data_IF_604771519531
#
_entry.id   IF_604771519531
#
_cell.length_a   1.000
_cell.length_b   1.000
_cell.length_c   1.000
_cell.angle_alpha   90.00
_cell.angle_beta   90.00
_cell.angle_gamma   90.00
#
_symmetry.space_group_name_H-M   'P 1'
#
loop_
_entity.id
_entity.type
_entity.pdbx_description
1 polymer ?
#
# COMPACT_ATOMS: atom_id res chain seq x y z
N UNK A 1 -0.28 14.30 -16.24
CA UNK A 1 0.32 13.09 -16.47
C UNK A 1 0.72 12.71 -15.45
N UNK A 2 0.51 11.38 -14.32
CA UNK A 2 0.38 11.17 -13.28
C UNK A 2 1.94 10.47 -13.13
N UNK A 3 2.93 10.98 -12.14
CA UNK A 3 4.06 10.58 -12.26
C UNK A 3 3.66 9.18 -11.05
N UNK A 4 4.96 8.11 -11.80
CA UNK A 4 4.51 7.10 -10.54
C UNK A 4 5.72 6.35 -11.05
N UNK A 5 6.48 6.20 -9.73
CA UNK A 5 7.66 5.28 -9.17
C UNK A 5 7.86 4.18 -8.77
N UNK A 6 8.36 3.28 -8.84
CA UNK A 6 8.92 2.01 -8.31
C UNK A 6 10.15 2.51 -7.40
N UNK A 7 9.73 2.64 -6.18
CA UNK A 7 10.80 2.36 -5.35
C UNK A 7 11.49 1.07 -4.48
N UNK A 8 10.66 -0.13 -4.76
CA UNK A 8 11.40 -1.27 -4.42
C UNK A 8 10.54 -2.14 -5.36
N UNK A 9 10.63 -3.42 -5.24
CA UNK A 9 10.01 -4.65 -5.87
C UNK A 9 10.48 -4.68 -6.92
N UNK A 10 10.94 -3.73 -7.84
CA UNK A 10 10.94 -3.94 -9.51
C UNK A 10 12.40 -4.70 -10.67
N UNK A 11 12.32 -5.59 -10.53
CA UNK A 11 13.32 -6.41 -11.07
C UNK A 11 13.88 -6.92 -9.54
N UNK A 12 13.36 -7.26 -8.51
CA UNK A 12 13.73 -7.84 -7.57
C UNK A 12 12.57 -8.32 -6.65
N UNK A 13 12.84 -9.26 -6.26
CA UNK A 13 12.18 -10.20 -5.20
C UNK A 13 12.60 -9.39 -3.32
N UNK A 14 11.29 -8.89 -3.51
CA UNK A 14 11.39 -8.09 -1.77
C UNK A 14 11.04 -6.52 -1.80
N UNK A 15 11.40 -5.85 -0.76
CA UNK A 15 10.82 -4.70 -0.72
C UNK A 15 10.24 -3.49 -1.51
N UNK A 16 8.53 -4.82 -1.90
CA UNK A 16 7.61 -3.88 -2.81
C UNK A 16 7.20 -2.57 -2.03
N UNK A 17 7.62 -1.64 -3.25
CA UNK A 17 7.07 -0.03 -2.77
C UNK A 17 6.74 0.54 -4.09
N UNK A 18 5.94 1.21 -4.04
CA UNK A 18 5.31 2.30 -5.45
C UNK A 18 4.69 3.75 -4.58
N UNK A 19 5.32 4.54 -5.23
CA UNK A 19 5.18 5.78 -4.97
C UNK A 19 4.19 6.71 -6.29
N UNK A 20 3.08 7.24 -6.56
CA UNK A 20 2.99 8.17 -6.58
C UNK A 20 2.45 9.11 -6.64
N UNK A 21 2.12 10.42 -7.51
CA UNK A 21 1.81 11.84 -7.65
C UNK A 21 -0.08 10.86 -7.71
N UNK A 22 -0.97 12.08 -6.95
CA UNK A 22 -2.63 12.10 -7.10
C UNK A 22 -3.20 13.59 -6.56
N UNK A 23 -4.02 14.04 -7.11
CA UNK A 23 -4.22 15.33 -7.02
C UNK A 23 -3.79 16.29 -7.74
N UNK A 24 -3.34 16.92 -5.86
CA UNK A 24 -2.47 17.91 -6.45
C UNK A 24 -0.60 17.85 -6.63
N UNK A 25 -0.34 18.63 -7.35
CA UNK A 25 1.00 18.47 -7.33
C UNK A 25 1.71 18.72 -5.91
N UNK A 26 2.93 17.49 -6.06
CA UNK A 26 3.90 17.15 -4.85
C UNK A 26 2.92 16.61 -3.84
N UNK A 27 2.07 16.08 -3.85
CA UNK A 27 0.81 15.08 -3.06
C UNK A 27 1.24 13.18 -3.97
N UNK A 28 1.68 12.93 -3.05
CA UNK A 28 1.78 11.33 -2.81
C UNK A 28 1.08 10.54 -2.24
N UNK A 29 0.42 9.27 -2.80
CA UNK A 29 0.20 8.15 -2.39
C UNK A 29 0.95 7.07 -2.60
N UNK A 30 1.11 5.75 -1.47
CA UNK A 30 1.86 4.75 -1.91
C UNK A 30 1.40 3.52 -1.53
N UNK A 31 1.38 2.57 -2.30
CA UNK A 31 1.08 1.36 -2.49
C UNK A 31 2.32 0.38 -2.05
N UNK A 32 2.43 0.14 -0.68
CA UNK A 32 3.21 -0.72 0.17
C UNK A 32 4.40 -0.44 0.70
N UNK A 33 5.67 -1.10 1.42
CA UNK A 33 6.82 -0.63 2.04
C UNK A 33 7.17 -1.70 2.69
N UNK A 34 7.79 -2.72 1.61
CA UNK A 34 8.35 -3.46 2.27
C UNK A 34 9.95 -3.78 2.39
N UNK A 35 10.35 -5.11 2.96
CA UNK A 35 12.07 -4.93 3.28
C UNK A 35 12.31 -6.29 2.41
N UNK A 36 13.68 -6.30 2.21
CA UNK A 36 14.52 -6.92 1.89
C UNK A 36 15.64 -7.57 3.16
N UNK A 37 15.06 -8.74 3.69
CA UNK A 37 16.34 -8.67 4.95
C UNK A 37 17.83 -9.22 4.19
N UNK A 38 17.87 -9.85 2.72
CA UNK A 38 18.67 -9.89 2.60
C UNK A 38 20.17 -9.44 1.63
N UNK A 39 19.69 -7.68 2.00
CA UNK A 39 20.24 -6.89 1.07
C UNK A 39 21.08 -5.89 1.82
N UNK A 40 22.21 -5.32 1.95
CA UNK A 40 22.56 -4.17 2.51
C UNK A 40 22.06 -3.15 2.45
N UNK A 41 20.63 -2.73 1.53
CA UNK A 41 19.76 -1.78 1.42
C UNK A 41 18.14 -2.55 1.26
N UNK A 42 18.01 -2.75 2.96
CA UNK A 42 16.97 -3.50 3.09
C UNK A 42 15.65 -2.46 2.67
N UNK A 43 15.33 -1.72 3.02
CA UNK A 43 14.38 -0.64 2.45
C UNK A 43 14.05 -0.33 1.19
N UNK A 44 13.14 0.40 0.70
CA UNK A 44 12.76 1.07 -0.67
C UNK A 44 13.72 1.91 -0.17
N UNK A 45 13.84 2.93 -1.49
CA UNK A 45 14.27 4.30 -2.13
C UNK A 45 13.23 5.46 -1.92
N UNK A 46 12.86 5.53 -0.52
CA UNK A 46 11.83 6.55 -0.12
C UNK A 46 12.83 7.82 0.38
N UNK A 47 12.87 9.09 -0.14
CA UNK A 47 13.40 9.71 1.26
C UNK A 47 12.58 10.46 1.98
N UNK A 48 12.77 10.97 2.90
CA UNK A 48 11.87 11.86 4.09
C UNK A 48 11.34 12.59 3.61
N UNK A 49 12.21 13.73 2.67
CA UNK A 49 11.11 14.25 1.94
C UNK A 49 9.36 13.51 1.16
N UNK A 50 9.66 12.72 0.63
CA UNK A 50 8.85 11.77 -0.20
C UNK A 50 7.95 11.71 0.91
N UNK A 51 8.45 11.16 1.88
CA UNK A 51 7.35 10.52 3.13
C UNK A 51 6.45 11.21 3.83
N UNK A 52 7.13 12.26 4.05
CA UNK A 52 6.63 13.86 4.88
C UNK A 52 5.42 14.34 3.43
N UNK A 53 5.58 14.09 2.75
CA UNK A 53 4.38 14.43 1.42
C UNK A 53 3.18 13.24 1.00
N UNK A 54 3.67 12.07 1.80
CA UNK A 54 2.51 10.86 1.60
C UNK A 54 1.96 11.25 2.36
N UNK A 55 0.52 11.69 1.52
CA UNK A 55 -0.43 11.41 2.23
C UNK A 55 -1.38 9.98 2.96
N UNK A 56 -1.09 9.28 1.74
CA UNK A 56 -1.91 7.50 2.34
C UNK A 56 -1.30 6.47 1.79
N UNK A 57 -0.40 5.84 2.59
CA UNK A 57 0.00 4.26 2.71
C UNK A 57 -0.73 3.38 2.67
N UNK A 58 -1.33 2.62 1.18
CA UNK A 58 -1.67 1.17 0.73
C UNK A 58 -1.14 0.04 1.29
N UNK A 59 -1.53 -0.80 2.57
CA UNK A 59 -0.96 -1.91 1.97
C UNK A 59 -1.74 -3.00 1.80
N UNK A 60 -1.54 -3.69 1.02
CA UNK A 60 -1.93 -4.79 -0.34
C UNK A 60 -1.91 -6.35 0.93
N UNK A 61 -0.73 -6.44 2.19
CA UNK A 61 -1.63 -7.21 3.07
C UNK A 61 -0.12 -7.36 3.54
N UNK A 62 0.10 -8.40 4.81
CA UNK A 62 1.02 -8.83 5.86
C UNK A 62 2.33 -9.19 5.66
N UNK A 63 2.91 -9.88 4.48
CA UNK A 63 4.01 -9.63 4.09
C UNK A 63 5.27 -9.28 4.50
N UNK A 64 6.19 -9.42 4.80
CA UNK A 64 7.48 -8.20 5.41
C UNK A 64 7.55 -7.69 4.34
N UNK A 65 7.89 -8.44 2.88
CA UNK A 65 8.30 -7.85 1.67
C UNK A 65 7.33 -6.63 0.83
N UNK A 66 6.08 -6.48 1.58
CA UNK A 66 5.00 -5.68 1.46
C UNK A 66 4.84 -4.37 2.67
N UNK A 67 5.15 -4.76 3.64
CA UNK A 67 4.99 -4.14 5.40
C UNK A 67 5.66 -4.11 5.88
N UNK A 68 6.89 -4.57 5.47
CA UNK A 68 8.14 -4.96 6.99
C UNK A 68 8.71 -3.15 7.06
N UNK A 69 8.75 -2.47 6.38
CA UNK A 69 9.30 -1.07 6.20
C UNK A 69 8.54 -0.17 6.93
N UNK A 70 6.98 -0.15 7.41
CA UNK A 70 6.38 0.76 7.96
C UNK A 70 6.52 1.28 8.88
N UNK A 71 6.93 0.97 9.69
CA UNK A 71 7.74 1.76 11.27
C UNK A 71 9.09 2.40 11.26
N UNK A 72 9.69 2.13 10.08
CA UNK A 72 10.97 2.82 10.04
C UNK A 72 10.31 3.82 8.87
N UNK A 73 9.60 3.50 8.34
CA UNK A 73 8.90 4.92 7.37
C UNK A 73 8.26 6.28 8.02
N UNK A 74 7.37 5.69 9.33
CA UNK A 74 7.23 6.29 10.12
C UNK A 74 8.07 7.46 11.19
N UNK A 75 9.26 6.44 11.53
CA UNK A 75 10.35 7.05 11.72
C UNK A 75 10.94 7.97 11.13
N UNK A 76 10.91 8.26 9.75
CA UNK A 76 11.75 9.01 8.68
C UNK A 76 10.80 9.81 8.46
N UNK A 77 9.57 9.58 9.19
CA UNK A 77 8.09 11.35 8.51
C UNK A 77 7.37 10.70 7.55
N UNK A 78 6.85 9.43 7.89
CA UNK A 78 5.29 9.34 6.98
C UNK A 78 4.69 9.66 8.36
N UNK A 79 3.97 10.73 7.95
CA UNK A 79 2.99 11.46 9.19
C UNK A 79 1.53 10.80 8.35
N UNK A 80 1.27 10.54 7.13
CA UNK A 80 0.03 9.98 6.24
C UNK A 80 -0.77 9.40 6.82
N UNK A 81 -1.81 8.75 6.33
CA UNK A 81 -3.02 7.76 7.15
C UNK A 81 -2.28 6.40 6.03
N UNK A 82 -2.36 5.16 7.07
CA UNK A 82 -2.85 4.15 6.86
C UNK A 82 -3.46 3.50 5.95
N UNK A 83 -3.68 2.69 5.07
CA UNK A 83 -5.31 2.07 4.42
C UNK A 83 -5.06 0.37 4.50
N UNK A 84 -5.45 -0.36 5.45
CA UNK A 84 -5.40 -1.42 4.89
C UNK A 84 -6.90 -2.37 5.36
N UNK A 85 -6.81 -3.79 5.25
CA UNK A 85 -7.84 -4.48 5.86
C UNK A 85 -7.05 -4.63 7.43
N UNK A 86 -8.14 -4.79 8.12
CA UNK A 86 -7.73 -5.15 9.67
C UNK A 86 -6.67 -6.34 10.14
N UNK A 87 -7.07 -7.46 9.44
CA UNK A 87 -6.39 -8.65 9.14
C UNK A 87 -4.66 -8.44 8.77
N UNK A 88 -4.39 -7.54 8.09
CA UNK A 88 -3.01 -7.05 7.50
C UNK A 88 -2.49 -6.39 8.69
N UNK A 89 -3.16 -5.35 9.28
CA UNK A 89 -2.76 -4.26 10.23
C UNK A 89 -2.37 -5.30 11.74
N UNK A 90 -3.17 -6.11 12.09
CA UNK A 90 -2.99 -6.95 13.10
C UNK A 90 -1.75 -8.25 12.88
N UNK A 91 -1.60 -8.68 11.64
CA UNK A 91 -0.87 -9.72 11.15
C UNK A 91 0.93 -9.03 11.52
N UNK A 92 0.82 -7.99 10.91
CA UNK A 92 1.78 -6.80 10.74
C UNK A 92 2.06 -6.23 11.54
N UNK A 93 1.59 -6.55 12.60
CA UNK A 93 2.35 -6.03 14.55
C UNK A 93 2.25 -4.13 14.02
N UNK A 94 1.49 -3.68 13.24
CA UNK A 94 1.73 -2.34 12.82
C UNK A 94 0.70 -1.85 14.15
N UNK A 95 1.10 -0.89 14.76
CA UNK A 95 0.56 0.06 16.18
C UNK A 95 0.95 1.30 15.05
N UNK A 96 -0.11 2.13 14.93
CA UNK A 96 -0.09 3.07 14.32
C UNK A 96 -2.07 4.01 14.23
N UNK A 97 -1.80 4.97 14.72
CA UNK A 97 -3.22 5.81 15.53
C UNK A 97 -3.97 6.19 14.08
N UNK A 98 -2.94 7.20 13.23
CA UNK A 98 -3.71 7.42 11.57
C UNK A 98 -4.05 6.12 11.15
N UNK A 99 -5.19 5.58 10.92
CA UNK A 99 -5.91 4.58 9.82
C UNK A 99 -6.52 4.22 10.18
N UNK A 100 -7.28 4.20 8.57
CA UNK A 100 -8.13 3.96 7.87
C UNK A 100 -8.26 2.12 8.23
N UNK A 101 -8.96 1.63 8.05
CA UNK A 101 -9.59 -0.07 8.68
C UNK A 101 -10.73 -0.06 7.16
N UNK A 102 -9.79 -0.67 5.90
CA UNK A 102 -10.65 -1.19 5.07
C UNK A 102 -11.79 -2.20 5.21
N UNK A 103 -13.09 -1.72 5.37
CA UNK A 103 -14.44 -3.23 5.41
C UNK A 103 -14.02 -4.40 4.30
N UNK A 104 -14.10 -5.39 5.00
CA UNK A 104 -13.98 -6.75 4.32
C UNK A 104 -14.75 -7.55 4.12
N UNK A 105 -15.94 -7.68 3.53
CA UNK A 105 -17.69 -8.06 4.00
C UNK A 105 -17.36 -9.54 2.83
N UNK A 106 -17.54 -10.88 3.53
CA UNK A 106 -17.86 -12.24 2.31
C UNK A 106 -18.78 -11.61 1.82
N UNK A 107 -19.91 -11.10 1.49
CA UNK A 107 -20.76 -11.18 0.55
C UNK A 107 -20.45 -10.67 -0.85
N UNK A 108 -19.81 -9.39 -0.76
CA UNK A 108 -19.33 -8.40 -1.47
C UNK A 108 -18.51 -8.37 -2.16
N UNK A 109 -17.88 -8.06 -3.15
CA UNK A 109 -16.20 -7.74 -3.91
C UNK A 109 -16.45 -7.42 -5.30
N UNK A 110 -16.30 -6.54 -5.89
CA UNK A 110 -15.11 -5.68 -5.23
C UNK A 110 -16.20 -4.69 -4.58
N UNK A 111 -15.02 -4.02 -3.70
CA UNK A 111 -15.58 -2.93 -2.65
C UNK A 111 -15.38 -1.79 -2.93
N UNK A 112 -16.28 -0.19 -3.08
CA UNK A 112 -15.82 0.96 -3.52
C UNK A 112 -15.65 1.84 -2.45
N UNK A 113 -14.93 2.62 -2.14
CA UNK A 113 -14.66 4.12 -0.78
C UNK A 113 -14.37 4.79 -1.70
N UNK A 114 -14.43 6.14 -1.41
CA UNK A 114 -13.97 7.50 -1.33
C UNK A 114 -13.25 7.83 -0.06
N UNK A 115 -11.85 8.61 -0.28
CA UNK A 115 -10.96 8.63 0.59
C UNK A 115 -10.13 10.23 -0.49
N UNK A 116 -10.81 11.58 0.45
CA UNK A 116 -10.89 12.55 0.22
C UNK A 116 -10.73 12.30 -1.70
N UNK A 117 -9.99 12.90 -2.19
CA UNK A 117 -9.69 13.23 -3.81
C UNK A 117 -9.60 12.09 -4.18
N UNK A 118 -9.16 10.56 -4.35
CA UNK A 118 -9.19 9.13 -4.50
C UNK A 118 -10.56 8.26 -4.50
N UNK A 119 -10.86 8.04 -5.46
CA UNK A 119 -11.86 6.94 -5.45
C UNK A 119 -11.10 5.70 -5.76
N UNK A 120 -10.93 4.21 -4.14
CA UNK A 120 -10.66 3.26 -4.18
C UNK A 120 -11.29 2.62 -4.64
N UNK A 121 -11.15 1.54 -5.39
CA UNK A 121 -11.60 0.45 -5.40
C UNK A 121 -10.95 -0.85 -5.22
N UNK A 122 -11.52 -1.97 -4.48
CA UNK A 122 -10.36 -2.86 -3.91
C UNK A 122 -11.12 -4.44 -3.76
N UNK A 123 -10.68 -5.63 -3.73
CA UNK A 123 -10.79 -7.17 -3.86
C UNK A 123 -10.06 -8.05 -2.73
N UNK A 124 -10.46 -8.94 -2.62
CA UNK A 124 -9.37 -9.80 -2.51
C UNK A 124 -8.53 -10.35 -2.92
N UNK A 125 -7.40 -11.04 -2.62
CA UNK A 125 -6.53 -11.49 -3.33
C UNK A 125 -6.35 -13.16 -3.71
N UNK A 126 -7.23 -13.22 -2.58
CA UNK A 126 -6.51 -15.10 -2.41
C UNK A 126 -5.42 -15.36 -1.60
N UNK A 127 -4.40 -14.26 -1.47
CA UNK A 127 -3.10 -14.82 -1.12
C UNK A 127 -2.37 -15.26 0.03
N UNK A 128 -3.31 -14.34 1.24
CA UNK A 128 -3.33 -14.70 2.02
C UNK A 128 -4.39 -14.02 2.87
N UNK A 129 -4.91 -14.24 4.19
CA UNK A 129 -5.92 -13.23 4.97
C UNK A 129 -6.00 -11.55 5.04
N UNK A 130 -6.93 -11.12 4.63
CA UNK A 130 -6.46 -9.79 4.56
C UNK A 130 -5.71 -9.29 3.23
N UNK A 131 -5.30 -10.15 2.24
CA UNK A 131 -4.61 -9.79 1.12
C UNK A 131 -5.80 -9.10 0.58
N UNK A 132 -5.33 -7.95 0.20
CA UNK A 132 -6.12 -6.86 -1.23
C UNK A 132 -5.41 -6.33 -2.57
N UNK A 133 -6.05 -6.45 -3.30
CA UNK A 133 -5.57 -5.35 -4.53
C UNK A 133 -6.77 -4.21 -4.55
N UNK A 134 -5.91 -3.14 -5.57
CA UNK A 134 -6.13 -1.61 -4.89
C UNK A 134 -6.42 -1.43 -6.88
N UNK A 135 -7.35 -0.29 -7.03
CA UNK A 135 -7.58 0.34 -7.66
C UNK A 135 -7.91 1.45 -7.34
N UNK A 136 -6.50 2.67 -7.59
CA UNK A 136 -7.06 3.86 -7.04
C UNK A 136 -6.52 4.76 -8.41
N UNK A 137 -7.95 5.57 -8.59
CA UNK A 137 -8.63 6.63 -9.67
C UNK A 137 -8.75 7.76 -8.63
N UNK A 138 -8.02 8.86 -9.61
CA UNK A 138 -7.84 10.38 -9.18
C UNK A 138 -7.97 10.77 -10.70
N UNK A 139 -8.87 12.49 -10.47
CA UNK A 139 -8.75 13.06 -11.76
C UNK A 139 -7.68 12.98 -13.26
N UNK A 140 -6.72 12.48 -12.12
CA UNK A 140 -5.20 12.14 -13.45
C UNK A 140 -5.38 10.55 -14.34
N UNK A 141 -6.41 9.91 -13.77
CA UNK A 141 -6.37 8.57 -13.98
C UNK A 141 -6.21 7.62 -13.06
N UNK A 142 -6.57 5.88 -13.82
CA UNK A 142 -6.10 5.17 -12.54
C UNK A 142 -4.63 4.17 -12.45
N UNK A 143 -4.49 3.56 -11.90
CA UNK A 143 -3.73 2.83 -11.31
C UNK A 143 -4.13 1.66 -10.48
N UNK A 144 -3.67 0.10 -11.16
CA UNK A 144 -4.29 -1.36 -10.41
C UNK A 144 -2.40 -1.42 -9.94
N UNK A 145 -2.91 -2.55 -8.39
CA UNK A 145 -2.00 -2.90 -8.02
C UNK A 145 -2.53 -4.46 -7.65
N UNK A 146 -2.37 -5.08 -8.40
CA UNK A 146 -2.57 -6.53 -7.77
C UNK A 146 -2.48 -7.16 -6.23
N UNK A 147 -1.10 -6.43 -5.75
CA UNK A 147 -0.41 -7.62 -4.74
C UNK A 147 -0.25 -8.96 -5.26
N UNK A 148 0.45 -9.71 -4.02
CA UNK A 148 0.34 -11.16 -4.37
C UNK A 148 -0.92 -11.78 -4.29
N UNK A 149 -0.98 -12.22 -5.78
CA UNK A 149 -2.69 -13.00 -5.74
C UNK A 149 -2.41 -14.52 -6.05
N UNK A 150 -3.34 -15.32 -5.85
CA UNK A 150 -3.61 -16.91 -5.81
C UNK A 150 -4.82 -16.89 -6.93
N UNK A 151 -4.61 -17.57 -7.66
CA UNK A 151 -5.52 -17.65 -8.89
C UNK A 151 -6.63 -18.90 -8.43
N UNK A 152 -6.47 -19.97 -7.65
CA UNK A 152 -7.11 -21.21 -7.22
C UNK A 152 -7.53 -21.50 -5.93
N UNK A 153 -7.95 -19.96 -5.31
CA UNK A 153 -8.33 -19.75 -4.26
C UNK A 153 -10.03 -19.47 -4.22
N UNK A 154 -10.59 -20.04 -3.56
CA UNK A 154 -12.55 -19.87 -3.36
C UNK A 154 -12.47 -18.62 -2.18
N UNK A 155 -12.11 -17.30 -3.19
CA UNK A 155 -11.76 -15.77 -2.47
C UNK A 155 -13.94 -15.50 -2.26
#
# INVERSE_FOLDING_TARGET
MRRFWAKGGYGEHGRSCFLMEYGREGRYCMVDCGIMDSDSQPYPDVTSEELSKTDYLFLTHCHKDHSGAFMEFVKRGFCGVLAASQMTIDLSNISYEKQIVLPVDEKKTPWKTKIYEITLTYGRTGHCPGGLSFYIEDEKGAVFFSGDYQEDTLA
#
